data_IF_714219197821
#
_entry.id   IF_714219197821
#
_cell.length_a   1.000
_cell.length_b   1.000
_cell.length_c   1.000
_cell.angle_alpha   90.00
_cell.angle_beta   90.00
_cell.angle_gamma   90.00
#
_symmetry.space_group_name_H-M   'P 1'
#
loop_
_entity.id
_entity.type
_entity.pdbx_description
1 polymer ?
#
# COMPACT_ATOMS: atom_id res chain seq x y z
N UNK A 1 18.22 -0.90 -12.85
CA UNK A 1 17.39 0.40 -13.47
C UNK A 1 16.00 0.52 -14.06
N UNK A 2 15.71 2.11 -14.15
CA UNK A 2 14.39 2.55 -14.81
C UNK A 2 14.39 3.19 -15.82
N UNK A 3 13.65 2.57 -16.35
CA UNK A 3 12.63 3.07 -17.73
C UNK A 3 11.76 3.74 -17.53
N UNK A 4 11.41 4.88 -18.15
CA UNK A 4 10.19 5.91 -18.12
C UNK A 4 9.45 5.56 -19.88
N UNK A 5 8.10 4.85 -19.73
CA UNK A 5 7.72 4.14 -20.99
C UNK A 5 6.08 5.89 -21.37
N UNK A 6 6.16 6.23 -22.05
CA UNK A 6 4.39 5.94 -22.62
C UNK A 6 3.81 5.23 -23.43
N UNK A 7 2.59 4.49 -22.80
CA UNK A 7 1.84 3.36 -23.84
C UNK A 7 0.59 4.73 -24.12
N UNK A 8 0.02 4.98 -25.15
CA UNK A 8 -1.02 5.33 -25.48
C UNK A 8 -1.66 6.91 -24.49
N UNK A 9 -0.75 7.30 -24.06
CA UNK A 9 -0.88 8.51 -23.38
C UNK A 9 -0.78 8.20 -21.78
N UNK A 10 -0.38 7.05 -21.20
CA UNK A 10 -0.26 6.28 -20.02
C UNK A 10 0.92 6.01 -19.49
N UNK A 11 1.81 6.94 -18.51
CA UNK A 11 3.11 6.75 -17.89
C UNK A 11 3.23 5.36 -17.54
N UNK A 12 4.75 5.24 -18.13
CA UNK A 12 4.95 3.38 -16.81
C UNK A 12 6.17 3.38 -16.55
N UNK A 13 6.72 3.55 -15.45
CA UNK A 13 8.12 2.95 -14.98
C UNK A 13 7.77 1.91 -15.00
N UNK A 14 9.33 1.18 -15.79
CA UNK A 14 9.65 -0.05 -15.92
C UNK A 14 10.87 -0.23 -14.98
N UNK A 15 10.78 -1.18 -13.92
CA UNK A 15 12.12 -1.08 -13.07
C UNK A 15 12.70 -2.13 -13.29
N UNK A 16 14.03 -3.04 -13.39
CA UNK A 16 14.83 -3.41 -13.29
C UNK A 16 15.43 -3.82 -12.47
N UNK A 17 15.39 -4.62 -11.12
CA UNK A 17 15.82 -5.21 -10.13
C UNK A 17 15.52 -6.48 -9.55
N UNK A 18 16.86 -6.93 -10.23
CA UNK A 18 17.25 -8.41 -9.56
C UNK A 18 17.00 -8.84 -8.32
N UNK A 19 17.94 -7.45 -7.97
CA UNK A 19 17.72 -8.67 -6.38
C UNK A 19 16.64 -8.89 -5.62
N UNK A 20 15.15 -8.04 -6.67
CA UNK A 20 13.62 -8.25 -5.90
C UNK A 20 13.49 -9.84 -6.07
N UNK A 21 13.89 -10.86 -6.86
CA UNK A 21 13.53 -11.91 -7.11
C UNK A 21 13.35 -12.66 -5.76
N UNK A 22 14.14 -12.36 -4.65
CA UNK A 22 13.77 -13.35 -3.56
C UNK A 22 12.66 -12.38 -2.61
N UNK A 23 12.11 -11.37 -3.16
CA UNK A 23 10.70 -11.24 -2.37
C UNK A 23 9.68 -11.66 -3.37
N UNK A 24 9.84 -11.28 -4.47
CA UNK A 24 8.62 -11.54 -5.74
C UNK A 24 8.34 -13.29 -5.50
N UNK A 25 9.34 -14.07 -5.66
CA UNK A 25 9.42 -15.12 -5.51
C UNK A 25 9.02 -15.74 -4.18
N UNK A 26 8.90 -14.91 -3.64
CA UNK A 26 8.38 -15.94 -1.76
C UNK A 26 7.28 -16.88 -1.81
N UNK A 27 7.22 -17.74 -1.49
CA UNK A 27 6.07 -18.43 -1.53
C UNK A 27 4.92 -18.10 -0.37
N UNK A 28 3.82 -18.19 -1.03
CA UNK A 28 2.74 -17.17 0.08
C UNK A 28 1.51 -18.37 -0.04
N UNK A 29 1.61 -19.98 -0.13
CA UNK A 29 0.98 -20.71 -0.49
C UNK A 29 0.36 -20.98 1.13
N UNK A 30 -0.98 -21.82 1.86
CA UNK A 30 -0.77 -21.77 3.00
C UNK A 30 -0.03 -22.80 3.63
N UNK A 31 0.78 -23.54 3.01
CA UNK A 31 1.82 -24.78 3.78
C UNK A 31 2.71 -24.02 3.95
N UNK A 32 3.81 -23.32 3.03
CA UNK A 32 4.91 -22.43 3.17
C UNK A 32 4.52 -21.41 4.06
N UNK A 33 3.25 -20.91 4.08
CA UNK A 33 3.12 -19.56 5.17
C UNK A 33 3.16 -20.43 6.93
N UNK A 34 2.60 -21.34 6.62
CA UNK A 34 2.69 -22.35 7.97
C UNK A 34 3.96 -22.74 8.56
N UNK A 35 5.03 -23.33 7.72
CA UNK A 35 6.19 -23.88 8.01
C UNK A 35 6.99 -22.47 8.44
N UNK A 36 7.25 -21.57 7.44
CA UNK A 36 8.01 -20.36 7.82
C UNK A 36 7.67 -19.62 9.19
N UNK A 37 9.17 -18.91 9.40
CA UNK A 37 8.72 -17.86 10.69
C UNK A 37 8.67 -16.77 9.42
N UNK A 38 7.61 -16.02 10.26
CA UNK A 38 7.24 -14.32 10.15
C UNK A 38 8.40 -13.58 9.97
N UNK A 39 9.13 -13.09 8.78
CA UNK A 39 9.99 -12.00 8.80
C UNK A 39 9.52 -10.73 9.02
N UNK A 40 8.03 -10.81 9.44
CA UNK A 40 7.99 -9.23 9.79
C UNK A 40 7.80 -9.23 11.70
N UNK A 41 7.66 -10.47 12.25
CA UNK A 41 7.54 -10.67 13.60
C UNK A 41 8.84 -9.87 13.88
N UNK A 42 8.70 -9.08 15.14
CA UNK A 42 10.03 -8.05 16.01
C UNK A 42 11.12 -9.53 16.56
N UNK A 43 10.66 -10.40 17.00
CA UNK A 43 11.53 -11.64 17.49
C UNK A 43 12.38 -12.47 16.54
N UNK A 44 11.84 -12.29 14.89
CA UNK A 44 12.40 -12.90 13.76
C UNK A 44 12.88 -11.38 12.65
N UNK A 45 13.06 -10.18 13.42
CA UNK A 45 13.83 -9.63 12.77
C UNK A 45 15.46 -9.55 12.46
N UNK A 46 16.22 -9.34 11.60
CA UNK A 46 17.80 -9.41 11.97
C UNK A 46 18.07 -8.48 12.78
N UNK A 47 19.17 -8.44 13.40
CA UNK A 47 20.23 -7.91 14.56
C UNK A 47 20.13 -6.49 14.32
N UNK A 48 20.39 -5.99 12.66
CA UNK A 48 20.82 -4.87 12.04
C UNK A 48 19.74 -3.99 11.77
N UNK A 49 18.78 -5.03 11.62
CA UNK A 49 16.98 -4.20 11.46
C UNK A 49 16.52 -3.42 12.56
N UNK A 50 17.20 -2.14 12.64
CA UNK A 50 16.11 -1.12 13.80
C UNK A 50 15.23 -0.52 13.41
N UNK A 51 14.04 -0.30 14.30
CA UNK A 51 12.49 0.18 13.51
C UNK A 51 12.42 1.62 14.42
N UNK A 52 11.11 1.98 14.03
CA UNK A 52 11.24 3.13 14.64
C UNK A 52 9.29 3.05 14.66
N UNK A 53 8.99 2.56 16.14
CA UNK A 53 7.72 2.91 16.41
C UNK A 53 6.48 3.80 16.39
N UNK A 54 5.78 3.39 15.81
CA UNK A 54 4.49 4.17 15.55
C UNK A 54 2.92 3.86 16.22
N UNK A 55 2.64 4.96 16.91
CA UNK A 55 1.40 4.85 17.51
C UNK A 55 1.04 3.62 18.24
N UNK A 56 2.35 2.97 18.88
CA UNK A 56 2.38 1.64 20.41
C UNK A 56 2.40 0.13 19.08
N UNK A 57 1.48 0.39 18.02
CA UNK A 57 1.73 -0.57 17.42
C UNK A 57 2.28 -1.12 16.10
N UNK A 58 2.47 -0.08 15.37
CA UNK A 58 3.55 -0.39 14.37
C UNK A 58 5.13 0.05 14.39
N UNK A 59 5.30 -0.68 13.36
CA UNK A 59 7.05 -0.39 13.52
C UNK A 59 7.64 0.15 11.79
N UNK A 60 8.17 0.93 12.03
CA UNK A 60 8.81 1.29 10.37
C UNK A 60 9.89 1.18 10.58
N UNK A 61 10.19 0.12 9.61
CA UNK A 61 11.72 -0.49 9.29
C UNK A 61 11.77 -0.05 7.65
N UNK A 62 13.39 0.13 7.25
CA UNK A 62 13.65 0.08 5.81
C UNK A 62 13.29 -1.60 5.48
N UNK A 63 13.00 -1.77 4.15
CA UNK A 63 12.69 -2.17 3.34
C UNK A 63 14.08 -2.67 2.54
N UNK A 64 14.39 -4.18 2.72
CA UNK A 64 15.82 -5.11 2.10
C UNK A 64 15.78 -5.26 0.86
N UNK A 65 14.44 -4.94 0.19
CA UNK A 65 14.39 -4.99 -1.05
C UNK A 65 13.44 -4.14 -1.90
N UNK A 66 14.24 -2.91 -1.89
CA UNK A 66 13.02 -1.52 -2.28
C UNK A 66 12.73 -1.97 -3.66
N UNK A 67 11.71 -1.14 -3.85
CA UNK A 67 11.21 -0.94 -5.06
C UNK A 67 11.13 0.90 -5.49
N UNK A 68 11.37 1.78 -4.45
CA UNK A 68 11.52 3.07 -4.49
C UNK A 68 12.95 3.33 -3.98
N UNK A 69 13.26 4.48 -4.70
CA UNK A 69 14.86 5.00 -3.72
C UNK A 69 14.80 5.26 -2.02
N UNK A 70 13.52 5.15 -1.44
CA UNK A 70 13.39 5.41 -0.32
C UNK A 70 12.07 4.68 0.08
N UNK A 71 12.20 3.31 0.28
CA UNK A 71 11.28 2.24 0.81
C UNK A 71 10.75 1.41 2.00
N UNK A 72 10.09 1.91 2.76
CA UNK A 72 10.01 1.59 3.85
C UNK A 72 8.64 0.41 4.10
N UNK A 73 8.90 -0.58 5.11
CA UNK A 73 7.83 -1.03 5.53
C UNK A 73 6.88 -1.44 6.58
N UNK A 74 6.37 -1.63 7.17
CA UNK A 74 5.24 -0.75 8.18
C UNK A 74 4.46 -2.07 8.71
N UNK A 75 5.18 -2.80 9.77
CA UNK A 75 4.44 -4.22 10.08
C UNK A 75 3.98 -3.71 11.07
N UNK A 76 2.38 -4.73 11.72
CA UNK A 76 2.21 -4.32 13.17
C UNK A 76 2.59 -5.08 14.04
N UNK A 77 2.74 -4.54 15.20
CA UNK A 77 3.73 -5.59 16.56
C UNK A 77 3.29 -6.78 16.26
N UNK A 78 1.78 -6.99 16.69
CA UNK A 78 1.20 -8.05 16.53
C UNK A 78 1.11 -8.96 15.20
N UNK A 79 1.73 -10.43 15.28
CA UNK A 79 1.14 -11.24 14.01
C UNK A 79 -0.29 -11.30 13.75
N UNK A 80 -0.95 -10.46 13.08
CA UNK A 80 -2.40 -10.22 12.54
C UNK A 80 -2.52 -10.65 10.83
N UNK A 81 -3.63 -11.04 10.30
CA UNK A 81 -3.97 -11.25 9.22
C UNK A 81 -3.82 -9.62 8.12
N UNK A 82 -3.51 -9.95 7.33
CA UNK A 82 -3.20 -8.59 5.85
C UNK A 82 -4.82 -8.39 5.59
N UNK A 83 -5.58 -7.15 6.50
CA UNK A 83 -6.74 -6.72 6.04
C UNK A 83 -6.31 -5.04 6.43
N UNK A 84 -6.95 -4.59 5.25
CA UNK A 84 -7.28 -3.29 5.24
C UNK A 84 -8.48 -2.31 6.24
N UNK A 85 -9.56 -3.36 6.25
CA UNK A 85 -10.91 -2.54 6.31
C UNK A 85 -10.59 -2.34 8.17
N UNK A 86 -9.82 -2.24 8.96
CA UNK A 86 -9.68 -2.29 10.02
C UNK A 86 -8.84 -1.35 10.65
N UNK A 87 -7.95 -1.27 9.23
CA UNK A 87 -6.72 -0.18 9.50
C UNK A 87 -6.66 1.13 8.45
N UNK A 88 -7.61 1.44 7.68
CA UNK A 88 -7.62 2.32 6.80
C UNK A 88 -7.34 3.23 7.46
N UNK A 89 -7.71 4.06 8.91
CA UNK A 89 -7.37 4.91 9.34
C UNK A 89 -5.75 4.99 9.70
N UNK A 90 -5.44 4.23 9.79
CA UNK A 90 -4.10 3.42 10.29
C UNK A 90 -3.24 4.22 8.96
N UNK A 91 -3.71 3.66 8.09
CA UNK A 91 -2.75 3.96 6.40
C UNK A 91 -2.74 5.83 6.84
N UNK A 92 -4.20 6.20 7.13
CA UNK A 92 -4.00 7.66 6.99
C UNK A 92 -3.17 8.41 7.28
N UNK A 93 -2.95 8.18 8.84
CA UNK A 93 -2.44 8.73 9.97
C UNK A 93 -0.94 8.62 9.47
N UNK A 94 -0.75 7.22 8.90
CA UNK A 94 0.74 7.23 8.54
C UNK A 94 1.28 8.15 7.24
N UNK A 95 0.18 8.41 6.76
CA UNK A 95 0.42 9.41 5.59
C UNK A 95 0.64 10.83 5.92
N UNK A 96 -0.07 11.03 6.97
CA UNK A 96 -0.51 12.49 7.85
C UNK A 96 1.54 12.70 7.99
N UNK A 97 1.92 11.05 9.32
CA UNK A 97 3.05 11.71 9.73
C UNK A 97 3.99 11.61 8.51
N UNK A 98 3.80 11.12 7.60
CA UNK A 98 5.06 10.91 6.91
C UNK A 98 5.06 11.01 5.91
N UNK A 99 5.24 12.91 5.87
CA UNK A 99 4.58 13.85 4.63
C UNK A 99 5.41 13.77 3.09
N UNK A 100 6.58 13.05 3.54
CA UNK A 100 7.25 12.46 1.88
C UNK A 100 7.36 11.38 1.31
N UNK A 101 6.33 10.78 1.63
CA UNK A 101 6.04 9.06 1.65
C UNK A 101 4.42 9.05 0.93
N UNK A 102 4.27 8.40 0.00
CA UNK A 102 3.24 7.98 -0.52
C UNK A 102 3.12 6.51 0.77
N UNK A 103 2.08 6.35 1.25
CA UNK A 103 1.54 5.00 1.53
C UNK A 103 0.72 4.29 0.97
N UNK A 104 1.26 2.75 1.34
CA UNK A 104 0.33 1.73 0.42
C UNK A 104 0.05 0.51 0.88
N UNK A 105 -0.41 -0.17 0.10
CA UNK A 105 -1.05 -1.31 1.10
C UNK A 105 -1.41 -2.18 -0.13
N UNK A 106 -1.15 -3.74 -0.22
CA UNK A 106 -0.76 -4.97 -1.33
C UNK A 106 -1.40 -5.55 -0.30
N UNK A 107 -2.89 -6.00 -0.89
CA UNK A 107 -3.96 -7.17 -0.74
C UNK A 107 -3.39 -8.66 -0.63
N UNK A 108 -3.53 -9.46 0.54
CA UNK A 108 -3.45 -10.83 0.56
C UNK A 108 -3.03 -11.36 -0.59
N UNK A 109 -3.84 -11.23 -1.61
CA UNK A 109 -3.78 -12.48 -3.32
C UNK A 109 -3.54 -11.30 -4.07
N UNK A 110 -3.05 -9.95 -4.05
CA UNK A 110 -2.27 -8.83 -4.90
C UNK A 110 -0.86 -8.79 -4.78
N UNK A 111 0.25 -10.11 -4.81
CA UNK A 111 1.21 -9.46 -4.49
C UNK A 111 1.89 -9.43 -3.24
N UNK A 112 1.42 -9.46 -2.06
CA UNK A 112 1.80 -9.62 -0.89
C UNK A 112 2.61 -10.49 -0.61
N UNK A 113 4.13 -10.52 0.25
CA UNK A 113 5.24 -11.50 0.54
C UNK A 113 4.40 -12.23 1.70
N UNK A 114 4.00 -10.86 2.70
CA UNK A 114 3.35 -11.43 3.95
C UNK A 114 2.10 -11.45 4.13
N UNK A 115 1.34 -12.28 3.26
CA UNK A 115 -0.20 -12.52 3.39
C UNK A 115 -0.67 -12.40 4.90
N UNK A 116 -0.24 -13.16 5.52
CA UNK A 116 -0.47 -13.54 7.11
C UNK A 116 0.08 -12.41 8.39
N UNK A 117 0.75 -11.31 7.92
CA UNK A 117 1.28 -10.18 8.59
C UNK A 117 0.64 -9.03 8.30
N UNK A 118 -0.06 -8.24 8.58
CA UNK A 118 -0.65 -6.83 8.80
C UNK A 118 0.54 -5.79 8.58
N UNK A 119 0.56 -5.53 7.46
CA UNK A 119 1.22 -4.30 7.21
C UNK A 119 1.52 -3.09 6.10
N UNK A 120 1.87 -1.95 6.07
CA UNK A 120 1.62 -0.97 5.08
C UNK A 120 2.90 -1.08 4.67
N UNK A 121 2.83 -0.26 3.44
CA UNK A 121 4.28 0.22 3.18
C UNK A 121 4.49 1.87 2.45
N UNK A 122 5.77 2.11 2.41
CA UNK A 122 5.92 3.56 2.36
C UNK A 122 7.02 3.91 1.23
N UNK A 123 6.65 4.55 -0.10
CA UNK A 123 8.02 4.96 -0.74
C UNK A 123 8.12 6.78 -1.08
N UNK A 124 8.92 7.11 -1.34
CA UNK A 124 9.11 8.69 -2.04
C UNK A 124 8.06 9.09 -2.55
N UNK A 125 7.34 10.23 -2.18
CA UNK A 125 6.47 10.84 -3.28
C UNK A 125 6.84 11.39 -4.62
N UNK A 126 5.75 11.20 -5.65
CA UNK A 126 6.13 11.64 -7.19
C UNK A 126 6.97 10.65 -7.61
N UNK A 127 6.97 9.28 -6.89
CA UNK A 127 8.09 8.08 -8.03
C UNK A 127 6.31 7.75 -8.73
N UNK A 128 5.25 7.35 -8.28
CA UNK A 128 4.24 6.67 -9.10
C UNK A 128 3.76 7.83 -9.95
N UNK A 129 3.65 7.22 -11.08
CA UNK A 129 3.20 7.99 -11.99
C UNK A 129 1.80 8.76 -11.69
N UNK A 130 1.04 7.69 -11.57
CA UNK A 130 -0.45 8.66 -11.32
C UNK A 130 -0.47 9.45 -9.82
N UNK A 131 0.33 9.72 -9.36
CA UNK A 131 0.68 10.88 -8.18
C UNK A 131 0.45 12.10 -8.55
N UNK A 132 1.07 12.41 -10.32
CA UNK A 132 1.08 13.83 -10.67
C UNK A 132 0.26 13.88 -11.41
N UNK A 133 -0.87 13.23 -12.11
CA UNK A 133 -1.64 13.51 -13.18
C UNK A 133 -3.31 12.39 -12.66
N UNK A 134 -3.70 11.97 -12.02
CA UNK A 134 -4.98 11.21 -11.59
C UNK A 134 -6.03 12.84 -11.85
N UNK A 135 -5.54 13.93 -11.75
CA UNK A 135 -6.61 15.06 -11.51
C UNK A 135 -7.21 14.93 -13.69
N UNK A 136 -6.26 14.66 -14.29
CA UNK A 136 -6.84 15.08 -15.58
C UNK A 136 -6.95 13.59 -16.17
N UNK A 137 -7.00 12.36 -15.56
CA UNK A 137 -7.65 10.96 -15.75
C UNK A 137 -9.27 10.81 -15.15
N UNK A 138 -9.83 12.11 -14.36
CA UNK A 138 -11.29 12.21 -14.01
C UNK A 138 -12.38 11.65 -14.79
N UNK A 139 -12.66 10.23 -15.14
CA UNK A 139 -13.98 10.47 -15.70
C UNK A 139 -15.46 11.02 -15.10
N UNK A 140 -15.27 10.99 -14.07
CA UNK A 140 -16.59 11.13 -13.10
C UNK A 140 -16.60 11.09 -12.11
N UNK A 141 -17.73 11.87 -10.88
CA UNK A 141 -17.67 12.24 -9.93
C UNK A 141 -18.93 10.43 -9.66
N UNK A 142 -18.72 9.65 -8.66
CA UNK A 142 -19.42 8.46 -8.29
C UNK A 142 -20.09 9.26 -7.05
N UNK A 143 -19.69 9.40 -5.53
CA UNK A 143 -20.28 10.07 -4.95
C UNK A 143 -19.52 10.49 -4.08
N UNK A 144 -20.57 11.52 -2.87
CA UNK A 144 -19.92 12.38 -1.88
C UNK A 144 -20.04 11.83 -0.41
N UNK A 145 -19.28 11.91 0.74
CA UNK A 145 -19.74 12.11 1.98
C UNK A 145 -18.56 12.99 2.50
N UNK A 146 -19.80 13.86 2.93
CA UNK A 146 -19.35 14.85 4.02
C UNK A 146 -18.11 16.23 2.80
N UNK A 147 -17.31 15.87 3.68
CA UNK A 147 -16.22 16.43 2.71
C UNK A 147 -15.17 15.81 1.79
N UNK A 148 -15.61 14.33 1.65
CA UNK A 148 -14.93 13.61 0.87
C UNK A 148 -15.61 13.34 -0.55
N UNK A 149 -15.01 13.14 -1.15
CA UNK A 149 -15.49 12.72 -2.58
C UNK A 149 -14.67 11.86 -3.84
N UNK A 150 -16.02 10.51 -3.98
CA UNK A 150 -15.49 9.16 -4.79
C UNK A 150 -15.47 9.71 -6.47
N UNK A 151 -14.21 9.80 -6.44
CA UNK A 151 -13.87 9.83 -8.38
C UNK A 151 -13.26 8.24 -9.13
N UNK A 152 -14.18 8.31 -10.12
CA UNK A 152 -13.74 7.08 -10.83
C UNK A 152 -12.88 7.46 -12.26
N UNK A 153 -11.75 6.97 -12.27
CA UNK A 153 -10.72 7.46 -13.28
C UNK A 153 -10.76 6.32 -14.50
N UNK A 154 -10.64 7.33 -15.75
CA UNK A 154 -10.55 6.76 -16.80
C UNK A 154 -8.92 5.86 -17.33
N UNK A 155 -8.25 5.41 -16.45
CA UNK A 155 -6.86 5.03 -16.32
C UNK A 155 -6.89 3.40 -17.03
N UNK A 156 -7.72 3.03 -17.98
CA UNK A 156 -7.20 1.74 -18.63
C UNK A 156 -5.86 1.43 -18.31
N UNK A 157 -5.27 0.37 -18.16
CA UNK A 157 -6.32 -0.88 -18.59
C UNK A 157 -6.78 -0.97 -17.01
N UNK A 158 -6.83 -0.31 -15.39
CA UNK A 158 -7.29 -0.28 -14.49
C UNK A 158 -8.53 0.05 -14.10
N UNK A 159 -9.42 -0.39 -13.09
CA UNK A 159 -10.10 0.17 -12.49
C UNK A 159 -9.83 0.87 -11.35
N UNK A 160 -9.59 2.24 -11.75
CA UNK A 160 -9.28 3.08 -10.23
C UNK A 160 -10.58 4.34 -9.75
N UNK A 161 -10.51 4.28 -8.58
CA UNK A 161 -11.53 5.06 -7.41
C UNK A 161 -10.25 5.68 -6.28
N UNK A 162 -10.75 7.31 -6.91
CA UNK A 162 -9.84 8.02 -5.66
C UNK A 162 -11.28 8.48 -5.11
N UNK A 163 -10.39 8.39 -3.36
CA UNK A 163 -11.18 9.37 -2.62
C UNK A 163 -10.46 10.79 -2.32
N UNK A 164 -11.16 11.56 -2.66
CA UNK A 164 -10.56 12.96 -2.16
C UNK A 164 -11.16 13.64 -1.14
N UNK A 165 -10.21 13.91 -0.03
CA UNK A 165 -10.83 14.55 0.88
C UNK A 165 -9.77 15.22 1.78
N UNK A 166 -10.45 16.22 2.63
CA UNK A 166 -9.70 17.67 3.43
C UNK A 166 -9.78 16.37 5.07
N UNK A 167 -10.58 15.74 5.02
CA UNK A 167 -10.78 15.81 6.55
C UNK A 167 -10.50 14.25 6.59
N UNK A 168 -10.21 13.41 7.16
CA UNK A 168 -9.74 12.18 7.84
C UNK A 168 -10.67 11.07 7.36
N UNK A 169 -11.54 11.28 8.84
CA UNK A 169 -13.11 10.74 8.88
C UNK A 169 -13.95 10.88 8.22
N UNK A 170 -14.21 11.66 7.16
CA UNK A 170 -14.86 11.40 6.08
C UNK A 170 -14.16 10.43 5.04
N UNK A 171 -12.81 10.82 5.22
CA UNK A 171 -12.66 9.72 3.86
C UNK A 171 -12.82 8.57 4.17
N UNK A 172 -11.94 8.17 5.87
CA UNK A 172 -12.26 6.70 6.32
C UNK A 172 -13.84 6.37 5.76
N UNK A 173 -14.71 7.05 6.22
CA UNK A 173 -16.10 6.84 6.30
C UNK A 173 -16.58 6.31 4.97
N UNK A 174 -16.16 6.95 3.58
CA UNK A 174 -16.59 6.54 2.78
C UNK A 174 -15.58 5.91 1.98
N UNK A 175 -14.29 5.29 2.52
CA UNK A 175 -13.63 3.83 2.08
C UNK A 175 -14.80 3.04 2.61
N UNK A 176 -14.84 2.95 3.86
CA UNK A 176 -16.02 1.82 4.56
C UNK A 176 -16.94 1.57 4.06
N UNK A 177 -17.82 2.65 3.40
CA UNK A 177 -18.80 2.52 2.98
C UNK A 177 -18.60 1.76 1.24
N UNK A 178 -17.61 2.36 0.32
CA UNK A 178 -16.92 1.21 -0.96
C UNK A 178 -16.83 0.13 -0.32
N UNK A 179 -16.24 -0.06 0.56
CA UNK A 179 -15.16 -1.81 0.83
C UNK A 179 -16.64 -2.81 1.42
N UNK A 180 -17.88 -2.38 1.81
CA UNK A 180 -18.39 -3.10 2.40
C UNK A 180 -19.87 -3.56 1.04
N UNK A 181 -19.73 -2.20 0.11
CA UNK A 181 -20.49 -2.25 -1.35
C UNK A 181 -19.82 -3.26 -1.92
N UNK A 182 -18.72 -3.20 -2.11
CA UNK A 182 -17.74 -3.93 -3.05
C UNK A 182 -17.82 -5.75 -2.31
N UNK A 183 -18.20 -6.66 -3.39
CA UNK A 183 -18.07 -8.00 -2.68
C UNK A 183 -16.77 -8.70 -2.85
N UNK A 184 -16.00 -7.94 -1.83
CA UNK A 184 -14.44 -8.39 -0.95
C UNK A 184 -14.56 -9.78 -0.34
N UNK A 185 -14.85 -10.97 -0.37
CA UNK A 185 -14.34 -11.72 0.06
C UNK A 185 -13.07 -11.98 0.58
N UNK A 186 -12.46 -12.09 1.58
CA UNK A 186 -11.44 -12.12 3.06
C UNK A 186 -10.27 -13.52 1.75
#
# INVERSE_FOLDING_TARGET
QVKELDVNGIPYKVQFNPARIVSSGAKVDAQSIKERKCFLCPANLPPAQKGIPFEGHYNILVNPFPIFPRHLTIPEVAHVNQRIAVRFKDMLALAQALTDYTIFYNRPKCGASAPDHAHFQAGNKGFMPIEKDWHGQVAGKVADHGEATLWYLNDAPRATLVIEAANKQHAAALFDIIYHSLDIKP
#
